data_IF_781055509898
#
_entry.id   IF_781055509898
#
_cell.length_a   1.000
_cell.length_b   1.000
_cell.length_c   1.000
_cell.angle_alpha   90.00
_cell.angle_beta   90.00
_cell.angle_gamma   90.00
#
_symmetry.space_group_name_H-M   'P 1'
#
loop_
_entity.id
_entity.type
_entity.pdbx_description
1 polymer ?
#
# COMPACT_ATOMS: atom_id res chain seq x y z
N UNK A 1 4.17 -27.72 -5.48
CA UNK A 1 2.45 -27.49 -5.14
C UNK A 1 1.78 -26.26 -4.91
N UNK A 2 0.41 -26.14 -5.52
CA UNK A 2 -0.12 -24.62 -5.57
C UNK A 2 -0.16 -23.91 -4.57
N UNK A 3 -0.74 -24.74 -4.10
CA UNK A 3 -1.03 -24.03 -2.45
C UNK A 3 0.22 -22.96 -1.19
N UNK A 4 1.16 -23.93 -1.66
CA UNK A 4 2.25 -23.30 -0.81
C UNK A 4 3.06 -21.91 -1.59
N UNK A 5 2.18 -22.23 -3.39
CA UNK A 5 2.99 -20.79 -4.01
C UNK A 5 1.77 -19.93 -3.45
N UNK A 6 0.64 -19.70 -3.31
CA UNK A 6 -0.65 -18.97 -2.95
C UNK A 6 -0.07 -18.45 -1.36
N UNK A 7 0.46 -19.38 -0.64
CA UNK A 7 0.68 -18.52 0.31
C UNK A 7 1.99 -18.06 0.60
N UNK A 8 3.41 -18.14 -0.13
CA UNK A 8 4.47 -17.23 0.02
C UNK A 8 4.04 -15.95 -1.16
N UNK A 9 3.08 -16.07 -1.87
CA UNK A 9 2.72 -14.88 -2.46
C UNK A 9 1.91 -13.90 -1.48
N UNK A 10 0.87 -14.50 -0.50
CA UNK A 10 0.20 -13.56 0.94
C UNK A 10 0.90 -13.20 1.35
N UNK A 11 2.42 -14.06 2.04
CA UNK A 11 3.08 -13.16 2.60
C UNK A 11 4.00 -12.27 2.25
N UNK A 12 4.49 -12.46 1.01
CA UNK A 12 5.46 -11.72 0.00
C UNK A 12 4.41 -9.80 -0.31
N UNK A 13 3.16 -10.41 -0.15
CA UNK A 13 2.30 -9.15 0.08
C UNK A 13 1.95 -8.05 0.94
N UNK A 14 2.05 -9.44 2.23
CA UNK A 14 1.82 -8.20 3.17
C UNK A 14 3.34 -7.82 3.75
N UNK A 15 4.34 -8.05 3.59
CA UNK A 15 5.85 -7.75 3.62
C UNK A 15 5.99 -6.14 3.46
N UNK A 16 5.59 -6.45 1.68
CA UNK A 16 5.40 -5.31 0.83
C UNK A 16 4.75 -3.97 1.09
N UNK A 17 3.82 -4.30 1.77
CA UNK A 17 2.62 -3.36 1.96
C UNK A 17 3.34 -3.34 3.74
N UNK A 18 3.53 -3.80 4.49
CA UNK A 18 4.24 -2.62 5.48
C UNK A 18 5.58 -2.51 5.59
N UNK A 19 6.42 -2.95 4.57
CA UNK A 19 7.48 -2.13 4.10
C UNK A 19 7.04 -0.53 3.41
N UNK A 20 5.81 -1.05 2.90
CA UNK A 20 5.61 0.73 2.23
C UNK A 20 5.14 1.52 3.27
N UNK A 21 4.61 0.98 4.04
CA UNK A 21 3.90 1.87 5.32
C UNK A 21 4.72 2.37 5.86
N UNK A 22 5.79 1.78 6.27
CA UNK A 22 6.95 2.36 7.20
C UNK A 22 7.52 3.48 6.20
N UNK A 23 8.11 2.72 5.07
CA UNK A 23 8.69 4.32 4.17
C UNK A 23 7.98 5.40 4.58
N UNK A 24 6.94 5.16 4.07
CA UNK A 24 5.60 6.46 3.84
C UNK A 24 5.22 7.14 5.20
N UNK A 25 5.70 6.09 6.24
CA UNK A 25 5.45 6.98 7.79
C UNK A 25 7.02 7.62 8.23
N UNK A 26 7.81 7.28 7.36
CA UNK A 26 9.62 8.29 7.72
C UNK A 26 8.90 9.47 7.21
N UNK A 27 7.75 9.80 5.67
CA UNK A 27 7.98 11.01 5.52
C UNK A 27 7.22 11.78 6.47
N UNK A 28 8.07 13.23 6.65
CA UNK A 28 7.23 14.71 7.43
C UNK A 28 5.50 14.86 6.92
N UNK A 29 4.93 15.42 7.61
CA UNK A 29 3.70 15.60 7.29
C UNK A 29 3.34 16.47 6.38
N UNK A 30 4.26 17.74 6.04
CA UNK A 30 4.16 18.40 4.64
C UNK A 30 4.40 17.74 3.59
N UNK A 31 5.27 16.48 3.46
CA UNK A 31 5.43 15.86 1.95
C UNK A 31 4.61 15.17 1.41
N UNK A 32 3.97 14.63 2.93
CA UNK A 32 2.08 13.62 2.69
C UNK A 32 1.42 14.71 2.01
N UNK A 33 1.64 15.96 2.39
CA UNK A 33 0.58 16.69 2.44
C UNK A 33 0.53 17.30 0.65
N UNK A 34 1.79 17.78 0.30
CA UNK A 34 2.43 17.97 -1.04
C UNK A 34 1.86 17.24 -2.04
N UNK A 35 1.59 16.01 -1.37
CA UNK A 35 1.10 14.51 -2.75
C UNK A 35 -0.49 14.66 -2.42
N UNK A 36 -0.75 15.27 -1.42
CA UNK A 36 -2.23 15.30 -1.44
C UNK A 36 -3.35 14.29 -0.52
N UNK A 37 -1.93 13.83 0.47
CA UNK A 37 -2.38 12.17 0.91
C UNK A 37 -1.98 12.61 2.80
N UNK A 38 -3.45 12.66 3.84
CA UNK A 38 -2.90 12.58 5.06
C UNK A 38 -2.41 11.24 5.35
N UNK A 39 -1.41 11.23 6.60
CA UNK A 39 -1.06 10.32 7.53
C UNK A 39 -1.80 8.94 8.10
N UNK A 40 -3.18 9.33 8.33
CA UNK A 40 -4.32 8.13 8.43
C UNK A 40 -4.33 7.89 6.93
N UNK A 41 -4.53 8.19 5.63
CA UNK A 41 -4.67 7.59 4.75
C UNK A 41 -3.64 6.16 4.38
N UNK A 42 -2.53 6.34 4.49
CA UNK A 42 -1.06 5.48 4.26
C UNK A 42 -1.63 4.18 4.24
N UNK A 43 -2.44 3.74 5.58
CA UNK A 43 -2.81 2.18 6.01
C UNK A 43 -3.74 1.71 4.09
N UNK A 44 -4.74 2.64 3.87
CA UNK A 44 -5.38 2.72 3.18
C UNK A 44 -5.33 2.65 1.99
N UNK A 45 -4.45 3.13 1.15
CA UNK A 45 -4.00 3.13 0.35
C UNK A 45 -3.05 2.26 -0.35
N UNK A 46 -1.84 2.18 0.75
CA UNK A 46 -1.06 0.61 0.56
C UNK A 46 -1.76 -0.56 0.69
N UNK A 47 -2.44 -0.54 1.47
CA UNK A 47 -3.40 -2.26 1.44
C UNK A 47 -4.59 -2.44 0.29
N UNK A 48 -4.70 -1.20 -0.41
CA UNK A 48 -5.85 -0.83 -1.33
C UNK A 48 -4.85 -1.26 -2.88
N UNK A 49 -3.40 -1.01 -2.70
CA UNK A 49 -2.56 -0.48 -3.70
C UNK A 49 -2.77 -1.61 -5.20
N UNK A 50 -3.09 -1.27 -6.03
CA UNK A 50 -3.36 -2.49 -7.19
C UNK A 50 -5.07 -3.07 -6.97
N UNK A 51 -5.82 -2.47 -6.93
CA UNK A 51 -7.62 -3.11 -7.45
C UNK A 51 -8.17 -2.51 -7.67
N UNK A 52 -8.51 -0.79 -7.30
CA UNK A 52 -9.75 0.17 -7.64
C UNK A 52 -9.58 1.38 -8.69
N UNK A 53 -8.11 1.50 -9.28
CA UNK A 53 -7.62 2.58 -10.31
C UNK A 53 -7.88 2.49 -11.49
N UNK A 54 -8.51 1.73 -12.18
CA UNK A 54 -8.82 1.51 -13.56
C UNK A 54 -10.21 2.08 -13.63
N UNK A 55 -11.22 1.85 -12.59
CA UNK A 55 -12.91 2.59 -13.28
C UNK A 55 -12.87 3.66 -12.16
N UNK A 56 -12.03 4.66 -12.20
CA UNK A 56 -12.03 6.29 -11.29
C UNK A 56 -11.95 7.40 -12.24
N UNK A 57 -11.49 7.28 -13.86
CA UNK A 57 -11.84 8.08 -14.99
C UNK A 57 -12.82 7.90 -15.75
N UNK A 58 -14.04 7.19 -15.27
CA UNK A 58 -14.94 7.05 -16.38
C UNK A 58 -15.80 8.03 -15.68
#
# INVERSE_FOLDING_TARGET
MPQLKRLVAAIRRRLKIQKAIAELKELEDFMLLDIGIWRSDIERFVSKGRCDDINRLE
#
